data_IF_049194384303
#
_entry.id   IF_049194384303
#
_cell.length_a   1.000
_cell.length_b   1.000
_cell.length_c   1.000
_cell.angle_alpha   90.00
_cell.angle_beta   90.00
_cell.angle_gamma   90.00
#
_symmetry.space_group_name_H-M   'P 1'
#
loop_
_entity.id
_entity.type
_entity.pdbx_description
1 polymer ?
#
# COMPACT_ATOMS: atom_id res chain seq x y z
N UNK A 1 -17.60 39.92 -8.05
CA UNK A 1 -17.87 38.27 -7.40
C UNK A 1 -17.80 37.73 -5.66
N UNK A 2 -18.74 37.57 -5.33
CA UNK A 2 -19.15 37.71 -3.72
C UNK A 2 -18.04 36.47 -3.59
N UNK A 3 -17.61 36.68 -1.75
CA UNK A 3 -16.77 35.88 -1.31
C UNK A 3 -17.63 34.42 -0.64
N UNK A 4 -18.81 34.37 -0.89
CA UNK A 4 -19.57 33.20 -0.49
C UNK A 4 -19.57 32.67 -1.92
N UNK A 5 -19.63 33.28 -2.81
CA UNK A 5 -19.41 32.05 -4.40
C UNK A 5 -18.35 31.31 -4.12
N UNK A 6 -17.21 31.94 -3.83
CA UNK A 6 -15.97 31.18 -4.25
C UNK A 6 -15.29 30.56 -2.88
N UNK A 7 -16.53 30.60 -1.89
CA UNK A 7 -16.32 29.91 -0.74
C UNK A 7 -16.76 28.25 -1.01
N UNK A 8 -18.10 28.84 -1.57
CA UNK A 8 -19.01 27.26 -1.87
C UNK A 8 -18.30 26.68 -3.03
N UNK A 9 -17.58 27.11 -3.92
CA UNK A 9 -17.07 26.50 -5.08
C UNK A 9 -15.85 25.95 -4.62
N UNK A 10 -14.73 26.12 -3.62
CA UNK A 10 -13.77 25.75 -3.04
C UNK A 10 -14.56 24.16 -2.21
N UNK A 11 -15.22 24.40 -1.63
CA UNK A 11 -16.16 23.48 -0.45
C UNK A 11 -16.83 22.00 -1.70
N UNK A 12 -17.46 22.58 -2.86
CA UNK A 12 -17.71 21.01 -4.15
C UNK A 12 -16.53 20.95 -4.45
N UNK A 13 -15.40 20.92 -5.08
CA UNK A 13 -14.36 21.01 -5.35
C UNK A 13 -13.71 20.08 -4.63
N UNK A 14 -13.66 20.36 -3.15
CA UNK A 14 -13.15 19.63 -1.89
C UNK A 14 -13.77 18.47 -1.47
N UNK A 15 -15.26 18.28 -1.63
CA UNK A 15 -16.12 17.45 -1.47
C UNK A 15 -15.90 16.26 -2.73
N UNK A 16 -15.96 16.79 -3.91
CA UNK A 16 -15.89 15.60 -5.14
C UNK A 16 -14.64 15.04 -5.37
N UNK A 17 -13.13 16.09 -5.05
CA UNK A 17 -12.02 15.12 -4.79
C UNK A 17 -12.01 13.86 -3.78
N UNK A 18 -12.62 14.17 -2.53
CA UNK A 18 -12.82 13.31 -1.45
C UNK A 18 -13.83 12.12 -2.00
N UNK A 19 -14.64 12.22 -2.90
CA UNK A 19 -15.60 11.13 -3.28
C UNK A 19 -14.51 10.60 -4.11
N UNK A 20 -14.37 11.23 -4.77
CA UNK A 20 -13.66 10.29 -6.04
C UNK A 20 -11.94 9.23 -5.45
N UNK A 21 -11.60 10.29 -4.41
CA UNK A 21 -10.61 9.56 -3.84
C UNK A 21 -11.39 7.86 -2.98
N UNK A 22 -12.36 8.05 -2.60
CA UNK A 22 -12.82 7.16 -1.97
C UNK A 22 -13.69 5.85 -2.63
N UNK A 23 -13.87 6.26 -3.97
CA UNK A 23 -14.53 5.42 -5.18
C UNK A 23 -13.19 4.88 -5.72
N UNK A 24 -11.95 5.29 -5.96
CA UNK A 24 -10.61 4.58 -6.54
C UNK A 24 -10.78 2.80 -5.99
N UNK A 25 -10.60 2.11 -7.34
CA UNK A 25 -10.20 1.04 -6.11
C UNK A 25 -8.86 0.78 -6.39
N UNK A 26 -8.26 -0.06 -5.04
CA UNK A 26 -7.23 -0.47 -5.09
C UNK A 26 -6.74 -1.22 -5.61
N UNK A 27 -5.23 -0.53 -6.73
CA UNK A 27 -4.83 -0.80 -7.41
C UNK A 27 -3.45 -1.67 -6.89
N UNK A 28 -3.52 -3.31 -6.81
CA UNK A 28 -2.11 -3.69 -6.84
C UNK A 28 -1.14 -3.88 -7.82
N UNK A 29 -0.23 -3.19 -7.47
CA UNK A 29 0.93 -3.04 -9.05
C UNK A 29 1.78 -3.95 -9.00
N UNK A 30 2.45 -4.51 -7.58
CA UNK A 30 3.41 -5.55 -7.75
C UNK A 30 3.51 -6.56 -6.27
N UNK A 31 3.62 -7.46 -6.56
CA UNK A 31 3.90 -8.13 -4.98
C UNK A 31 5.59 -9.02 -5.30
N UNK A 32 6.27 -8.74 -4.26
CA UNK A 32 7.54 -9.10 -4.15
C UNK A 32 7.87 -10.17 -2.90
N UNK A 33 9.26 -10.74 -2.89
CA UNK A 33 9.84 -11.26 -1.57
C UNK A 33 9.46 -10.61 -0.27
N UNK A 34 9.37 -11.54 0.41
CA UNK A 34 9.18 -10.85 1.88
C UNK A 34 7.77 -10.06 2.22
N UNK A 35 6.71 -11.09 1.14
CA UNK A 35 5.36 -10.30 1.53
C UNK A 35 5.03 -9.12 1.22
N UNK A 36 5.39 -8.52 0.09
CA UNK A 36 5.71 -6.77 0.24
C UNK A 36 4.80 -6.44 -1.05
N UNK A 37 3.40 -6.04 -0.46
CA UNK A 37 2.77 -5.33 -2.00
C UNK A 37 2.77 -3.78 -2.61
N UNK A 38 2.99 -3.93 -3.56
CA UNK A 38 3.00 -1.90 -4.17
C UNK A 38 1.67 -2.16 -4.43
N UNK A 39 0.51 -0.99 -3.94
CA UNK A 39 -0.55 -0.55 -4.15
C UNK A 39 -0.47 0.97 -4.65
N UNK A 40 -1.68 1.26 -5.17
CA UNK A 40 -1.67 2.79 -5.73
C UNK A 40 -3.09 2.61 -5.12
N UNK A 41 -3.88 4.08 -4.90
CA UNK A 41 -5.21 4.29 -4.14
C UNK A 41 -5.62 3.43 -3.00
N UNK A 42 -4.33 3.85 -2.13
CA UNK A 42 -4.84 2.50 -1.16
C UNK A 42 -5.19 3.47 0.04
N UNK A 43 -6.52 2.76 0.86
CA UNK A 43 -7.36 3.87 1.59
C UNK A 43 -6.97 4.16 2.60
N UNK A 44 -7.20 5.97 3.14
CA UNK A 44 -6.42 6.43 3.86
C UNK A 44 -6.73 6.13 5.44
N UNK A 45 -8.28 5.93 5.28
CA UNK A 45 -8.29 5.56 6.83
C UNK A 45 -8.34 3.84 7.14
N UNK A 46 -8.21 3.50 8.53
CA UNK A 46 -7.41 2.48 8.93
C UNK A 46 -8.62 1.57 8.90
N UNK A 47 -9.36 1.65 9.10
CA UNK A 47 -10.47 0.90 9.06
C UNK A 47 -11.03 0.51 7.35
N UNK A 48 -10.89 0.98 6.48
CA UNK A 48 -10.73 0.90 5.46
C UNK A 48 -9.87 0.06 4.50
N UNK A 49 -8.60 0.07 5.55
CA UNK A 49 -7.34 -0.27 5.26
C UNK A 49 -7.65 -1.92 5.51
N UNK A 50 -7.72 -2.16 6.31
CA UNK A 50 -7.96 -3.83 7.04
C UNK A 50 -9.28 -4.28 6.73
N UNK A 51 -10.79 -3.83 5.92
CA UNK A 51 -11.52 -4.16 5.56
C UNK A 51 -11.09 -4.52 3.91
N UNK A 52 -9.91 -3.26 2.95
CA UNK A 52 -9.35 -3.85 2.07
C UNK A 52 -8.97 -5.24 2.28
N UNK A 53 -7.97 -5.44 3.18
CA UNK A 53 -7.32 -6.59 3.01
C UNK A 53 -8.01 -7.78 3.45
N UNK A 54 -9.25 -7.77 4.66
CA UNK A 54 -9.97 -8.91 5.02
C UNK A 54 -11.01 -9.11 3.56
N UNK A 55 -11.20 -8.49 2.78
CA UNK A 55 -12.15 -8.62 1.58
C UNK A 55 -11.33 -9.45 0.08
N UNK A 56 -9.71 -8.56 0.78
CA UNK A 56 -8.92 -9.47 -0.97
C UNK A 56 -7.97 -10.52 -0.56
N UNK A 57 -7.47 -10.53 1.15
CA UNK A 57 -6.74 -11.79 1.67
C UNK A 57 -6.74 -13.20 0.73
N UNK A 58 -7.83 -13.27 0.18
CA UNK A 58 -8.36 -15.22 -0.20
C UNK A 58 -7.99 -14.96 -1.80
N UNK A 59 -8.36 -13.92 -2.26
CA UNK A 59 -7.70 -13.23 -3.93
C UNK A 59 -6.05 -13.44 -3.54
N UNK A 60 -5.78 -12.96 -3.51
CA UNK A 60 -4.20 -12.26 -2.79
C UNK A 60 -3.22 -14.17 -2.68
N UNK A 61 -4.22 -14.73 -1.51
CA UNK A 61 -3.40 -16.03 -1.56
C UNK A 61 -3.46 -16.93 -2.65
N UNK A 62 -4.59 -16.78 -3.46
CA UNK A 62 -4.83 -17.46 -4.52
C UNK A 62 -4.15 -17.10 -5.94
N UNK A 63 -4.01 -15.86 -6.24
CA UNK A 63 -3.19 -15.48 -7.05
C UNK A 63 -1.36 -14.85 -6.85
N UNK A 64 -0.97 -14.65 -6.40
CA UNK A 64 0.29 -14.28 -5.55
C UNK A 64 1.03 -15.50 -4.67
N UNK A 65 0.30 -15.99 -3.85
CA UNK A 65 0.70 -17.00 -3.17
C UNK A 65 0.90 -16.86 -1.92
N UNK A 66 1.01 -15.57 -1.31
CA UNK A 66 1.26 -14.52 0.05
C UNK A 66 0.07 -14.40 0.76
N UNK A 67 -0.31 -14.58 2.10
CA UNK A 67 1.06 -14.42 2.87
C UNK A 67 1.89 -15.79 2.88
N UNK A 68 3.41 -16.07 3.05
CA UNK A 68 3.68 -17.19 3.70
C UNK A 68 4.16 -17.46 5.45
N UNK A 69 3.32 -18.74 5.65
CA UNK A 69 3.51 -18.76 6.87
C UNK A 69 4.61 -19.78 7.08
N UNK A 70 5.51 -19.50 8.12
CA UNK A 70 6.48 -19.74 9.13
C UNK A 70 5.98 -21.31 9.74
N UNK A 71 6.87 -22.22 10.13
CA UNK A 71 6.29 -23.57 10.85
C UNK A 71 4.93 -23.36 11.97
N UNK A 72 5.64 -22.30 12.21
CA UNK A 72 4.73 -22.10 14.42
C UNK A 72 3.22 -21.40 13.55
N UNK A 73 3.10 -20.75 11.82
CA UNK A 73 2.45 -20.52 11.39
C UNK A 73 2.31 -19.10 11.74
N UNK A 74 3.15 -18.37 11.85
CA UNK A 74 3.25 -16.78 11.74
C UNK A 74 3.41 -16.25 10.45
N UNK A 75 2.85 -15.13 9.91
CA UNK A 75 2.89 -14.85 9.01
C UNK A 75 3.31 -12.94 8.81
N UNK A 76 3.67 -12.33 8.15
CA UNK A 76 3.64 -11.03 7.80
C UNK A 76 3.55 -10.40 6.72
N UNK A 77 2.92 -9.23 6.47
CA UNK A 77 2.72 -8.87 4.71
C UNK A 77 2.68 -7.25 4.97
N UNK A 78 3.34 -6.44 4.26
CA UNK A 78 3.72 -5.30 4.06
C UNK A 78 3.14 -4.75 3.06
N UNK A 79 2.03 -3.80 3.11
CA UNK A 79 1.53 -2.86 2.20
C UNK A 79 2.24 -1.52 1.74
N UNK A 80 2.39 -1.36 0.99
CA UNK A 80 3.55 -0.21 0.43
C UNK A 80 2.84 0.16 -0.87
N UNK A 81 3.42 2.16 -0.67
CA UNK A 81 2.88 2.81 -1.39
C UNK A 81 3.69 2.87 -2.88
N UNK A 82 3.06 2.32 -3.86
CA UNK A 82 4.26 2.32 -5.20
C UNK A 82 4.43 3.83 -5.27
N UNK A 83 3.98 4.74 -5.41
CA UNK A 83 4.27 6.72 -5.72
C UNK A 83 4.31 6.43 -6.40
N UNK A 84 5.81 7.31 -7.16
CA UNK A 84 5.92 7.77 -8.15
C UNK A 84 6.90 6.43 -9.17
N UNK A 85 6.80 5.28 -8.74
CA UNK A 85 6.67 4.07 -9.66
C UNK A 85 8.35 3.67 -8.76
N UNK A 86 8.88 2.55 -9.54
CA UNK A 86 10.40 2.26 -9.18
C UNK A 86 11.47 3.21 -10.07
N UNK A 87 13.04 3.28 -9.82
CA UNK A 87 13.81 4.03 -9.34
C UNK A 87 14.85 3.44 -9.96
N UNK A 88 16.14 3.52 -10.01
CA UNK A 88 17.36 3.33 -9.90
C UNK A 88 17.66 3.73 -8.27
N UNK A 89 18.45 2.59 -7.95
CA UNK A 89 19.24 3.09 -6.50
C UNK A 89 20.41 3.30 -7.09
N UNK A 90 21.00 4.95 -6.80
CA UNK A 90 22.38 5.26 -6.99
C UNK A 90 23.79 4.98 -6.08
N UNK A 91 23.14 4.87 -4.96
CA UNK A 91 24.54 4.63 -3.83
C UNK A 91 24.32 6.07 -3.20
N UNK A 92 23.69 6.87 -3.50
CA UNK A 92 23.68 7.64 -2.79
C UNK A 92 22.76 8.18 -1.80
N UNK A 93 23.36 9.41 -0.36
CA UNK A 93 22.20 9.66 0.88
C UNK A 93 20.99 10.05 0.43
N UNK A 94 20.53 10.20 -0.76
CA UNK A 94 19.03 10.33 -1.25
C UNK A 94 18.84 9.01 -1.51
N UNK A 95 19.04 8.11 -1.66
CA UNK A 95 18.65 6.96 -1.83
C UNK A 95 18.57 5.42 -0.36
N UNK A 96 19.21 6.17 0.82
CA UNK A 96 18.87 5.58 1.62
C UNK A 96 17.20 5.28 2.04
N UNK A 97 16.51 6.32 1.72
CA UNK A 97 14.58 6.12 1.80
C UNK A 97 14.98 4.98 0.79
N UNK A 98 15.13 4.32 0.08
CA UNK A 98 14.91 3.12 -1.10
C UNK A 98 14.26 2.24 -0.39
N UNK A 99 13.22 1.21 -0.92
CA UNK A 99 13.15 0.12 -0.60
C UNK A 99 13.10 -0.76 -2.05
N UNK A 100 14.59 -1.49 -2.26
CA UNK A 100 14.63 -2.25 -2.82
C UNK A 100 14.32 -3.99 -3.29
N UNK A 101 14.17 -4.26 -4.81
CA UNK A 101 13.31 -5.46 -4.69
C UNK A 101 14.32 -6.89 -5.38
N UNK A 102 15.15 -7.88 -4.98
CA UNK A 102 16.07 -9.09 -5.49
C UNK A 102 15.96 -9.51 -6.03
N UNK A 103 14.24 -9.71 -6.53
CA UNK A 103 13.98 -10.23 -7.22
C UNK A 103 13.51 -9.87 -8.73
N UNK A 104 13.86 -8.59 -8.77
CA UNK A 104 13.77 -7.43 -10.08
C UNK A 104 15.42 -7.76 -10.43
N UNK A 105 15.55 -8.30 -11.72
CA UNK A 105 16.88 -8.12 -12.12
C UNK A 105 17.31 -6.72 -12.97
N UNK A 106 16.48 -5.72 -13.23
CA UNK A 106 16.37 -4.33 -13.64
C UNK A 106 17.32 -3.79 -12.73
N UNK A 107 17.93 -2.45 -13.00
CA UNK A 107 18.10 -1.36 -12.39
C UNK A 107 17.19 -0.40 -11.62
N UNK A 108 15.93 -0.39 -12.28
CA UNK A 108 15.37 0.56 -11.69
C UNK A 108 14.09 -0.62 -10.99
N UNK A 109 15.14 -0.89 -9.60
CA UNK A 109 14.72 -2.07 -8.27
C UNK A 109 13.78 -1.41 -7.00
N UNK A 110 13.59 -0.17 -7.22
CA UNK A 110 13.56 0.47 -5.58
C UNK A 110 12.33 1.37 -5.73
N UNK A 111 11.29 1.50 -4.98
CA UNK A 111 10.47 2.60 -4.60
C UNK A 111 10.77 3.31 -3.31
N UNK A 112 10.23 4.72 -3.35
CA UNK A 112 10.31 4.86 -1.82
C UNK A 112 9.50 4.64 -0.77
N UNK A 113 10.25 4.13 0.14
CA UNK A 113 9.73 3.82 1.01
C UNK A 113 8.85 4.51 2.06
N UNK A 114 7.21 3.56 1.68
CA UNK A 114 5.99 4.70 1.92
C UNK A 114 5.12 3.71 2.81
N UNK A 115 5.44 3.10 4.04
CA UNK A 115 4.93 2.19 4.44
C UNK A 115 3.40 2.50 5.27
N UNK A 116 2.45 1.71 4.39
CA UNK A 116 0.96 2.10 4.55
C UNK A 116 0.20 1.32 5.62
N UNK A 117 0.26 -0.26 5.64
CA UNK A 117 -0.02 -0.86 6.90
C UNK A 117 1.14 -2.27 7.15
N UNK A 118 1.21 -2.62 8.16
CA UNK A 118 1.18 -3.86 8.74
C UNK A 118 0.27 -5.13 9.07
N UNK A 119 0.39 -6.44 8.57
CA UNK A 119 -0.51 -7.30 8.42
C UNK A 119 0.84 -8.49 9.29
N UNK A 120 -0.14 -8.78 10.27
CA UNK A 120 0.69 -9.85 10.73
C UNK A 120 -0.41 -10.85 11.44
N UNK A 121 -0.13 -12.13 11.54
CA UNK A 121 -0.84 -13.38 12.34
C UNK A 121 -0.63 -14.28 12.72
N UNK A 122 -0.16 -14.77 14.40
CA UNK A 122 0.19 -15.19 15.02
C UNK A 122 -0.64 -16.70 15.77
N UNK A 123 -0.12 -17.99 16.05
CA UNK A 123 -1.14 -18.46 17.20
C UNK A 123 -1.95 -17.69 18.24
N UNK A 124 -1.13 -17.17 18.66
CA UNK A 124 -1.11 -16.74 20.18
C UNK A 124 -1.80 -15.33 20.24
N UNK A 125 -1.95 -14.14 18.61
CA UNK A 125 -2.66 -13.17 18.94
C UNK A 125 -3.81 -13.31 18.06
N UNK A 126 -3.89 -14.24 16.99
CA UNK A 126 -4.98 -14.25 15.98
C UNK A 126 -3.96 -13.40 15.13
N UNK A 127 -4.80 -12.88 14.24
CA UNK A 127 -4.33 -11.53 13.25
C UNK A 127 -4.57 -9.89 13.52
N UNK A 128 -3.32 -9.34 13.60
CA UNK A 128 -2.97 -7.66 14.09
C UNK A 128 -2.46 -6.94 12.77
N UNK A 129 -2.64 -5.52 13.27
CA UNK A 129 -2.38 -4.67 12.10
C UNK A 129 -1.91 -3.73 12.74
N UNK A 130 -0.60 -3.19 12.10
CA UNK A 130 0.15 -1.83 12.74
C UNK A 130 0.49 -0.71 11.65
#
# INVERSE_FOLDING_TARGET
MSKRLIGCAIAIAGCSYLLWQFLLPVEIVAVHKGDIILVRHFPYLKSRQISWWESNKDMIKAKYGIPHKSEDGYYSVNIMDFGEGYRVDRGTDEDSDLLCFDDMKVAAKCVKKKPLRWIGWSQNSGQFYR
#
